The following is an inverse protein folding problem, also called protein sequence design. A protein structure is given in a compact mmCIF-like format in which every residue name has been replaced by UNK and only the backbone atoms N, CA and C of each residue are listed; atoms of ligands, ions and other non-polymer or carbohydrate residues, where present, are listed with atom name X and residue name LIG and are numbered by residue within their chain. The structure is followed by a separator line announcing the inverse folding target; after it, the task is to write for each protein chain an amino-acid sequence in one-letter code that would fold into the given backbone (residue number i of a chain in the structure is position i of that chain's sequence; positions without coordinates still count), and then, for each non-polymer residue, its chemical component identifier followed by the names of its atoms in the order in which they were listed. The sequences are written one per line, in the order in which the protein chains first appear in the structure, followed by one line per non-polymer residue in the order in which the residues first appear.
data_IF_387962828705
#
_entry.id   IF_387962828705
#
_cell.length_a   1.000
_cell.length_b   1.000
_cell.length_c   1.000
_cell.angle_alpha   90.00
_cell.angle_beta   90.00
_cell.angle_gamma   90.00
#
_symmetry.space_group_name_H-M   'P 1'
#
loop_
_entity.id
_entity.type
_entity.pdbx_description
1 polymer ?
#
# COMPACT_ATOMS: atom_id res chain seq x y z
N UNK A 1 23.84 7.82 7.71
CA UNK A 1 23.44 6.36 7.43
C UNK A 1 21.83 7.15 6.61
N UNK A 2 21.53 6.74 5.14
CA UNK A 2 20.64 7.55 4.48
C UNK A 2 19.37 6.34 4.51
N UNK A 3 19.02 5.61 5.80
CA UNK A 3 17.82 4.53 6.13
C UNK A 3 16.86 5.50 6.75
N UNK A 4 15.49 5.16 6.65
CA UNK A 4 14.88 5.64 7.28
C UNK A 4 14.39 5.15 8.52
N UNK A 5 14.90 6.11 9.57
CA UNK A 5 14.77 5.70 11.20
C UNK A 5 13.45 5.25 11.63
N UNK A 6 12.74 4.32 11.44
CA UNK A 6 11.85 3.81 12.25
C UNK A 6 11.41 3.49 13.87
N UNK A 7 12.59 3.15 14.06
CA UNK A 7 12.67 2.89 15.69
C UNK A 7 12.33 4.32 16.38
N UNK A 8 11.34 3.97 17.35
CA UNK A 8 10.69 5.32 18.04
C UNK A 8 9.88 5.94 17.50
N UNK A 9 9.04 5.61 16.29
CA UNK A 9 8.18 6.17 15.54
C UNK A 9 7.25 5.63 15.81
N UNK A 10 5.85 5.82 16.01
CA UNK A 10 4.54 5.25 16.03
C UNK A 10 4.02 5.14 14.44
N UNK A 11 4.00 3.19 14.42
CA UNK A 11 3.59 2.98 13.15
C UNK A 11 2.26 3.17 12.70
N UNK A 12 1.82 3.51 11.24
CA UNK A 12 0.57 4.03 11.12
C UNK A 12 0.32 3.08 10.10
N UNK A 13 -0.96 2.81 10.15
CA UNK A 13 -1.35 1.89 8.92
C UNK A 13 -1.73 2.82 7.73
N UNK A 14 -0.79 2.19 6.27
CA UNK A 14 -0.84 3.27 4.87
C UNK A 14 -2.74 3.64 4.84
N UNK A 15 -2.65 4.67 4.85
CA UNK A 15 -4.31 5.09 4.00
C UNK A 15 -4.57 4.33 2.53
N UNK A 16 -3.42 4.03 1.82
CA UNK A 16 -3.97 3.16 0.44
C UNK A 16 -4.08 2.21 0.98
N UNK A 17 -3.39 1.47 1.97
CA UNK A 17 -3.76 -0.10 2.43
C UNK A 17 -5.38 -0.25 3.20
N UNK A 18 -5.83 0.88 3.75
CA UNK A 18 -7.04 1.63 4.10
C UNK A 18 -8.09 0.47 2.70
N UNK A 19 -8.17 1.29 2.03
CA UNK A 19 -8.79 1.10 0.86
C UNK A 19 -8.84 -0.40 0.06
N UNK A 20 -7.92 -1.07 0.31
CA UNK A 20 -7.54 -2.36 -0.11
C UNK A 20 -8.43 -3.44 0.95
N UNK A 21 -8.14 -2.94 2.20
CA UNK A 21 -8.70 -3.55 3.42
C UNK A 21 -10.25 -3.59 3.40
N UNK A 22 -11.15 -2.19 3.17
CA UNK A 22 -12.49 -1.87 2.76
C UNK A 22 -13.07 -2.61 1.15
N UNK A 23 -12.36 -3.02 0.70
CA UNK A 23 -12.55 -3.54 -0.45
C UNK A 23 -13.02 -5.37 -0.01
N UNK A 24 -11.21 -5.82 0.51
CA UNK A 24 -11.55 -7.09 0.93
C UNK A 24 -13.03 -7.07 1.62
N UNK A 25 -13.26 -6.31 2.70
CA UNK A 25 -14.16 -6.59 3.55
C UNK A 25 -15.77 -6.46 3.28
N UNK A 26 -15.66 -5.75 2.09
CA UNK A 26 -16.99 -5.73 0.60
C UNK A 26 -16.81 -6.94 0.06
N UNK A 27 -16.01 -7.66 -0.36
CA UNK A 27 -16.25 -8.93 -1.13
C UNK A 27 -16.37 -9.90 0.22
N UNK A 28 -16.36 -10.15 1.18
CA UNK A 28 -16.16 -10.95 2.51
C UNK A 28 -17.84 -10.93 2.47
N UNK A 29 -18.46 -9.68 2.35
CA UNK A 29 -19.94 -9.32 2.81
C UNK A 29 -20.88 -10.07 1.67
N UNK A 30 -20.37 -10.07 0.32
CA UNK A 30 -21.04 -10.90 -0.83
C UNK A 30 -20.70 -12.50 -0.55
N UNK A 31 -20.06 -13.10 0.27
CA UNK A 31 -19.64 -14.10 0.17
C UNK A 31 -19.42 -15.03 1.20
N UNK A 32 -19.63 -16.16 1.76
CA UNK A 32 -19.62 -16.45 3.14
C UNK A 32 -18.52 -17.01 3.33
N UNK A 33 -17.92 -17.82 2.50
CA UNK A 33 -16.80 -18.38 3.01
C UNK A 33 -15.33 -17.94 2.73
N UNK A 34 -15.05 -16.51 2.50
CA UNK A 34 -13.97 -15.66 2.23
C UNK A 34 -13.36 -15.02 3.63
N UNK A 35 -12.13 -15.78 3.36
CA UNK A 35 -10.97 -15.33 4.33
C UNK A 35 -10.24 -14.42 4.24
N UNK A 36 -9.74 -13.17 5.00
CA UNK A 36 -9.09 -12.55 4.98
C UNK A 36 -7.85 -12.60 5.63
N UNK A 37 -6.72 -12.27 5.17
CA UNK A 37 -5.15 -12.11 5.39
C UNK A 37 -4.47 -10.94 4.91
N UNK A 38 -4.14 -10.26 6.35
CA UNK A 38 -3.70 -9.37 6.33
C UNK A 38 -1.87 -9.71 6.00
N UNK A 39 -0.71 -9.22 5.93
CA UNK A 39 0.67 -8.99 5.31
C UNK A 39 1.66 -8.06 5.56
N UNK A 40 1.82 -7.48 6.50
CA UNK A 40 3.42 -6.37 6.40
C UNK A 40 4.77 -6.95 6.62
N UNK A 41 5.23 -5.99 5.81
CA UNK A 41 7.05 -6.02 5.86
C UNK A 41 7.13 -4.83 6.90
N UNK A 42 7.90 -4.99 8.02
CA UNK A 42 8.69 -4.27 9.21
C UNK A 42 9.34 -4.71 10.24
N UNK A 43 9.86 -3.62 11.33
CA UNK A 43 9.84 -3.95 12.06
C UNK A 43 9.16 -4.30 13.40
N UNK A 44 9.42 -5.26 13.90
CA UNK A 44 8.57 -6.16 15.33
C UNK A 44 6.79 -4.68 15.78
N UNK A 45 7.42 -3.72 15.64
CA UNK A 45 6.36 -2.69 15.92
C UNK A 45 5.39 -2.42 15.04
N UNK A 46 5.13 -3.51 13.90
CA UNK A 46 4.52 -3.51 12.37
C UNK A 46 3.70 -4.12 12.95
N UNK A 47 3.58 -5.04 14.19
CA UNK A 47 2.13 -5.86 14.57
C UNK A 47 1.02 -5.34 15.14
N UNK A 48 1.37 -4.08 15.26
CA UNK A 48 0.15 -2.42 15.72
C UNK A 48 -0.80 -2.43 14.51
N UNK A 49 0.34 -2.82 12.99
CA UNK A 49 -0.57 -2.09 12.22
C UNK A 49 -1.61 -3.60 11.74
N UNK A 50 -1.10 -4.87 12.22
CA UNK A 50 -1.92 -6.18 12.04
C UNK A 50 -2.67 -5.80 13.00
N UNK A 51 -2.69 -5.73 14.07
CA UNK A 51 -3.73 -5.70 14.60
C UNK A 51 -4.80 -4.52 14.52
N UNK A 52 -4.57 -3.39 14.02
CA UNK A 52 -5.34 -2.42 13.12
C UNK A 52 -6.35 -3.06 11.84
N UNK A 53 -5.85 -3.99 11.34
CA UNK A 53 -6.45 -4.58 9.93
C UNK A 53 -7.62 -5.73 10.38
N UNK A 54 -6.94 -6.38 11.72
CA UNK A 54 -7.73 -7.19 12.33
C UNK A 54 -9.02 -6.67 13.26
N UNK A 55 -9.32 -5.32 13.43
CA UNK A 55 -9.72 -5.06 14.22
C UNK A 55 -11.14 -4.32 13.46
N UNK A 56 -10.62 -4.72 12.24
CA UNK A 56 -11.49 -3.58 10.94
C UNK A 56 -11.64 -4.80 10.55
N UNK A 57 -11.78 -6.06 10.82
CA UNK A 57 -12.61 -6.96 10.53
C UNK A 57 -11.91 -7.88 9.47
N UNK A 58 -10.47 -8.23 9.35
CA UNK A 58 -9.64 -9.35 8.79
C UNK A 58 -9.55 -10.33 9.64
N UNK A 59 -9.50 -11.22 9.14
CA UNK A 59 -9.69 -12.83 9.74
C UNK A 59 -8.45 -13.15 10.36
N UNK A 60 -7.05 -13.02 9.66
CA UNK A 60 -6.01 -13.06 10.22
C UNK A 60 -4.68 -12.54 9.98
N UNK A 61 -3.94 -12.24 10.34
CA UNK A 61 -2.72 -11.15 9.76
C UNK A 61 -1.29 -12.28 10.43
N UNK A 62 -0.32 -11.41 9.68
CA UNK A 62 1.07 -11.57 10.41
C UNK A 62 2.17 -10.86 9.54
N UNK A 63 3.37 -10.81 10.42
CA UNK A 63 4.31 -9.87 10.17
C UNK A 63 5.67 -10.51 9.69
N UNK A 64 6.24 -9.97 8.66
CA UNK A 64 7.57 -10.20 7.76
C UNK A 64 8.41 -9.32 8.57
N UNK A 65 9.83 -10.17 9.63
CA UNK A 65 10.05 -9.02 10.24
C UNK A 65 11.55 -9.81 10.87
N UNK A 66 12.77 -9.23 9.93
CA UNK A 66 13.99 -9.65 10.10
C UNK A 66 14.92 -8.86 9.89
N UNK A 67 16.08 -8.09 10.89
CA UNK A 67 16.69 -6.98 10.31
C UNK A 67 17.32 -7.29 9.26
N UNK A 68 17.84 -8.06 8.57
CA UNK A 68 18.80 -8.05 7.19
C UNK A 68 17.32 -7.90 6.10
N UNK A 69 16.07 -7.39 6.55
CA UNK A 69 14.99 -6.20 5.57
C UNK A 69 15.35 -4.67 5.03
N UNK A 70 15.98 -4.72 6.39
CA UNK A 70 16.46 -2.56 6.54
C UNK A 70 16.77 -2.74 4.92
N UNK A 71 16.61 -1.42 4.46
CA UNK A 71 17.17 -0.91 3.17
C UNK A 71 16.63 -1.29 2.00
N UNK A 72 15.61 -2.02 2.08
CA UNK A 72 14.89 -3.10 0.73
C UNK A 72 14.27 -1.89 -0.11
N UNK A 73 14.59 -1.60 -1.13
CA UNK A 73 14.05 -0.93 -2.29
C UNK A 73 12.71 -1.98 -2.70
N UNK A 74 11.89 -1.54 -3.43
CA UNK A 74 10.57 -2.21 -4.31
C UNK A 74 10.70 -3.46 -4.63
N UNK A 75 12.38 -3.93 -5.37
CA UNK A 75 12.11 -5.17 -5.90
C UNK A 75 12.52 -5.86 -4.56
N UNK A 76 13.47 -6.02 -4.08
CA UNK A 76 13.47 -6.72 -2.47
C UNK A 76 12.44 -6.68 -1.46
N UNK A 77 11.76 -5.75 -1.31
CA UNK A 77 10.84 -5.83 -0.77
C UNK A 77 9.08 -6.27 -1.62
N UNK A 78 8.82 -6.59 -2.74
CA UNK A 78 7.93 -7.29 -3.53
C UNK A 78 8.80 -8.64 -3.37
N UNK A 79 9.65 -9.14 -3.63
CA UNK A 79 10.19 -10.57 -3.49
C UNK A 79 10.06 -11.18 -2.55
N UNK A 80 10.07 -10.20 -1.13
CA UNK A 80 10.28 -11.17 0.22
C UNK A 80 8.31 -11.19 0.31
N UNK A 81 7.68 -10.20 0.28
CA UNK A 81 6.42 -10.10 0.20
C UNK A 81 5.60 -11.46 -0.52
N UNK A 82 6.21 -11.58 -1.88
CA UNK A 82 5.65 -12.81 -2.42
C UNK A 82 6.31 -14.25 -2.18
N UNK A 83 7.32 -14.11 -1.32
CA UNK A 83 7.97 -15.83 -1.01
C UNK A 83 7.09 -16.06 0.18
N UNK A 84 6.94 -14.45 1.07
CA UNK A 84 5.73 -14.70 2.08
C UNK A 84 4.67 -15.31 1.85
N UNK A 85 3.88 -14.86 0.69
CA UNK A 85 2.38 -15.58 0.16
C UNK A 85 2.86 -17.05 -0.01
N UNK A 86 3.67 -17.07 -1.27
CA UNK A 86 3.72 -18.83 -1.46
C UNK A 86 4.36 -19.57 -0.06
N UNK A 87 5.03 -19.31 0.90
CA UNK A 87 5.48 -19.81 1.65
C UNK A 87 4.45 -20.49 2.89
N UNK A 88 3.73 -19.26 3.10
CA UNK A 88 3.03 -19.03 4.86
C UNK A 88 1.87 -19.24 4.41
N UNK A 89 0.99 -18.49 3.01
CA UNK A 89 -0.35 -18.43 3.16
C UNK A 89 -0.44 -19.44 1.60
N UNK A 90 0.16 -19.95 1.05
CA UNK A 90 -0.09 -21.31 -0.03
C UNK A 90 -1.16 -20.68 -1.29
N UNK A 91 -2.05 -21.24 -1.82
CA UNK A 91 -3.00 -20.75 -2.88
C UNK A 91 -3.58 -19.17 -2.17
N UNK A 92 -3.90 -18.38 -3.12
CA UNK A 92 -4.78 -17.09 -2.69
C UNK A 92 -5.23 -16.89 -4.21
N UNK A 93 -6.49 -16.29 -4.24
CA UNK A 93 -7.68 -15.92 -5.55
C UNK A 93 -7.18 -14.10 -5.73
N UNK A 94 -7.49 -13.97 -4.71
CA UNK A 94 -7.18 -12.17 -4.50
C UNK A 94 -5.88 -11.56 -3.98
N UNK A 95 -5.14 -10.81 -4.29
CA UNK A 95 -4.39 -9.52 -3.46
C UNK A 95 -4.74 -8.30 -3.75
N UNK A 96 -4.79 -7.69 -2.98
CA UNK A 96 -5.41 -6.04 -2.69
C UNK A 96 -4.59 -5.64 -1.90
N UNK A 97 -3.11 -4.78 -3.06
CA UNK A 97 -2.73 -3.71 -2.11
C UNK A 97 -3.49 -1.78 -2.24
N UNK A 98 -2.59 -1.44 -1.64
CA UNK A 98 -2.61 0.13 -1.43
C UNK A 98 -1.97 0.83 -2.69
N UNK A 99 -2.26 1.50 -3.58
CA UNK A 99 -1.42 2.17 -4.86
C UNK A 99 0.00 2.58 -4.62
N UNK A 100 0.04 3.29 -3.47
CA UNK A 100 1.61 3.70 -2.77
C UNK A 100 1.60 3.46 -1.22
N UNK A 101 3.10 3.42 -1.16
CA UNK A 101 3.25 3.48 0.68
C UNK A 101 3.80 4.90 0.33
N UNK A 102 3.00 5.40 1.88
CA UNK A 102 3.33 6.78 1.73
C UNK A 102 5.00 7.24 2.49
N UNK A 103 5.72 6.18 2.28
CA UNK A 103 6.93 6.07 3.03
C UNK A 103 7.82 6.20 1.88
N UNK A 104 7.67 5.53 0.33
CA UNK A 104 8.64 5.48 -0.63
C UNK A 104 7.47 5.91 -2.48
N UNK A 105 6.17 5.84 -1.78
CA UNK A 105 5.70 6.54 -3.30
C UNK A 105 5.77 5.75 -4.24
N UNK A 106 6.02 5.11 -4.66
CA UNK A 106 6.90 4.57 -6.32
C UNK A 106 5.62 3.83 -6.85
N UNK A 107 4.48 3.52 -6.23
CA UNK A 107 3.05 2.62 -6.80
C UNK A 107 3.74 1.30 -7.77
N UNK A 108 4.81 0.77 -7.55
CA UNK A 108 5.78 -0.23 -8.04
C UNK A 108 5.34 -1.67 -7.70
N UNK A 109 5.41 -1.52 -6.19
CA UNK A 109 5.26 -2.48 -5.27
C UNK A 109 4.02 -3.95 -5.64
N UNK A 110 2.96 -3.11 -6.17
CA UNK A 110 1.97 -4.08 -6.67
C UNK A 110 2.58 -4.84 -7.43
N UNK A 111 2.72 -4.54 -8.58
CA UNK A 111 3.11 -4.98 -9.66
C UNK A 111 4.15 -6.03 -9.65
N UNK A 112 4.96 -5.88 -9.11
CA UNK A 112 6.44 -6.33 -8.61
C UNK A 112 5.79 -7.71 -7.96
N UNK A 113 5.38 -7.74 -6.98
CA UNK A 113 3.92 -8.66 -6.50
C UNK A 113 3.53 -10.18 -7.30
N UNK A 114 3.00 -9.63 -8.32
CA UNK A 114 2.14 -10.04 -9.45
C UNK A 114 3.18 -10.70 -10.56
N UNK A 115 4.56 -9.80 -10.59
CA UNK A 115 5.23 -10.46 -11.28
C UNK A 115 6.15 -11.55 -10.60
N UNK A 116 6.49 -11.42 -9.46
CA UNK A 116 6.64 -12.52 -8.41
C UNK A 116 5.86 -13.88 -7.89
N UNK A 117 5.10 -13.38 -8.19
CA UNK A 117 4.11 -14.81 -8.39
C UNK A 117 3.53 -15.08 -9.47
N UNK A 118 4.01 -14.64 -10.55
CA UNK A 118 3.62 -14.95 -12.06
C UNK A 118 2.05 -15.16 -12.21
N UNK A 119 1.54 -13.91 -11.49
CA UNK A 119 -0.18 -13.56 -11.91
C UNK A 119 -0.43 -11.85 -12.81
N UNK A 120 -1.29 -12.38 -13.34
CA UNK A 120 -2.49 -10.77 -13.67
C UNK A 120 -2.06 -9.82 -12.82
N UNK A 121 -2.56 -8.46 -13.05
CA UNK A 121 -2.29 -7.72 -12.92
C UNK A 121 -3.56 -6.39 -13.23
N UNK A 122 -3.94 -5.43 -12.26
CA UNK A 122 -4.37 -4.36 -12.49
C UNK A 122 -4.23 -2.90 -11.66
N UNK A 123 -3.86 -2.05 -12.03
CA UNK A 123 -3.14 -0.79 -10.93
C UNK A 123 -4.79 0.50 -10.96
N UNK A 124 -4.38 1.16 -9.97
CA UNK A 124 -5.18 2.46 -9.87
C UNK A 124 -6.83 1.54 -10.13
N UNK A 125 -7.18 1.00 -8.89
CA UNK A 125 -8.52 0.21 -9.23
C UNK A 125 -8.80 1.27 -8.00
N UNK A 126 -10.31 1.71 -8.49
CA UNK A 126 -11.30 2.71 -8.27
C UNK A 126 -12.23 1.68 -7.55
N UNK A 127 -12.47 1.12 -8.00
CA UNK A 127 -14.32 0.08 -7.62
C UNK A 127 -13.91 -1.32 -8.43
N UNK A 128 -14.23 -2.30 -7.45
CA UNK A 128 -14.67 -3.37 -8.01
C UNK A 128 -16.24 -3.79 -8.43
N UNK A 129 -16.54 -3.91 -9.52
CA UNK A 129 -17.77 -3.78 -10.27
C UNK A 129 -18.36 -4.71 -10.28
N UNK A 130 -17.93 -6.35 -10.62
CA UNK A 130 -18.34 -7.78 -10.13
C UNK A 130 -17.16 -8.43 -9.79
N UNK A 131 -17.65 -9.38 -9.18
CA UNK A 131 -16.54 -10.82 -8.87
C UNK A 131 -17.37 -12.13 -8.49
N UNK A 132 -16.66 -13.15 -9.43
CA UNK A 132 -16.98 -14.50 -8.89
C UNK A 132 -15.93 -15.20 -8.87
N UNK A 133 -15.86 -16.68 -8.35
CA UNK A 133 -15.07 -17.87 -8.63
C UNK A 133 -14.02 -17.28 -9.70
N UNK A 134 -13.93 -16.89 -10.60
CA UNK A 134 -13.05 -17.42 -11.86
C UNK A 134 -12.17 -15.72 -12.65
N UNK A 135 -13.29 -14.95 -12.22
CA UNK A 135 -12.82 -13.33 -13.03
C UNK A 135 -13.33 -12.57 -11.72
N UNK A 136 -13.15 -11.06 -12.18
CA UNK A 136 -13.56 -10.04 -11.57
C UNK A 136 -13.30 -8.64 -12.45
N UNK A 137 -13.95 -8.15 -12.80
CA UNK A 137 -14.55 -6.84 -13.31
C UNK A 137 -13.87 -5.72 -12.07
N UNK A 138 -13.39 -4.86 -12.92
CA UNK A 138 -13.05 -2.90 -11.95
C UNK A 138 -13.22 -2.29 -12.64
N UNK A 139 -13.09 -1.11 -12.34
CA UNK A 139 -13.14 0.17 -12.92
C UNK A 139 -11.63 0.90 -12.40
N UNK A 140 -10.93 1.39 -13.19
CA UNK A 140 -9.69 2.04 -12.84
C UNK A 140 -9.17 3.02 -13.44
N UNK A 141 -8.51 4.15 -12.55
CA UNK A 141 -8.46 5.57 -12.89
C UNK A 141 -7.48 5.57 -14.29
N UNK A 142 -7.30 6.29 -15.46
CA UNK A 142 -6.01 6.15 -16.13
C UNK A 142 -5.86 7.73 -16.53
N UNK A 143 -5.03 8.11 -17.19
CA UNK A 143 -4.74 9.37 -17.45
C UNK A 143 -5.76 9.90 -17.73
N UNK A 144 -6.50 9.89 -19.11
CA UNK A 144 -7.30 10.16 -20.24
C UNK A 144 -8.69 10.20 -19.59
N UNK A 145 -8.76 9.64 -18.32
CA UNK A 145 -10.64 8.69 -17.74
C UNK A 145 -10.41 8.03 -16.74
N UNK A 146 -11.36 7.01 -16.88
CA UNK A 146 -11.74 5.23 -16.45
C UNK A 146 -11.84 5.00 -17.50
N UNK A 147 -11.49 3.27 -16.98
CA UNK A 147 -11.33 2.31 -17.41
C UNK A 147 -12.10 0.88 -16.95
N UNK A 148 -12.76 0.00 -17.75
CA UNK A 148 -13.38 -0.78 -17.18
C UNK A 148 -12.68 -2.11 -17.84
N UNK A 149 -11.92 -2.91 -17.00
CA UNK A 149 -11.04 -4.18 -17.18
C UNK A 149 -11.55 -4.85 -16.33
N UNK A 150 -11.66 -6.79 -17.15
CA UNK A 150 -11.67 -8.00 -16.66
C UNK A 150 -10.39 -8.38 -16.68
N UNK A 151 -10.57 -9.02 -15.41
CA UNK A 151 -9.18 -9.82 -15.15
C UNK A 151 -9.53 -11.02 -14.57
N UNK A 152 -8.92 -12.26 -14.89
CA UNK A 152 -8.83 -13.68 -14.32
C UNK A 152 -8.42 -13.88 -12.77
N UNK A 153 -9.03 -14.25 -11.90
CA UNK A 153 -8.83 -14.95 -10.72
C UNK A 153 -7.39 -16.21 -10.84
N UNK A 154 -6.53 -16.69 -10.66
CA UNK A 154 -6.22 -15.27 -9.07
C UNK A 154 -5.19 -14.56 -9.78
N UNK A 155 -5.55 -12.59 -9.36
CA UNK A 155 -4.67 -11.66 -9.86
C UNK A 155 -4.40 -10.76 -8.53
N UNK A 156 -3.64 -9.66 -8.51
CA UNK A 156 -3.55 -8.88 -7.73
C UNK A 156 -3.75 -7.29 -8.52
N UNK A 157 -4.88 -6.96 -7.05
CA UNK A 157 -5.21 -5.55 -7.70
C UNK A 157 -4.51 -4.00 -6.65
N UNK A 158 -4.10 -2.88 -7.32
CA UNK A 158 -4.03 -1.52 -6.56
C UNK A 158 -4.55 -0.86 -6.39
N UNK A 159 -5.47 -0.74 -4.87
CA UNK A 159 -6.52 0.09 -5.47
C UNK A 159 -6.16 1.63 -4.93
N UNK A 160 -7.14 2.66 -5.15
CA UNK A 160 -6.93 3.84 -4.62
C UNK A 160 -8.56 4.25 -4.53
N UNK A 161 -8.14 5.75 -3.95
CA UNK A 161 -9.40 6.04 -2.93
C UNK A 161 -10.15 5.65 -3.65
N UNK A 162 -11.53 5.02 -2.89
CA UNK A 162 -12.83 4.99 -3.54
C UNK A 162 -13.82 6.12 -3.18
N UNK A 163 -14.75 6.17 -4.12
CA UNK A 163 -16.00 6.97 -3.67
C UNK A 163 -17.04 6.61 -2.29
N UNK A 164 -16.81 5.75 -1.40
CA UNK A 164 -17.50 5.32 -0.48
C UNK A 164 -16.96 5.25 0.46
N UNK A 165 -17.69 5.55 1.85
CA UNK A 165 -16.91 5.50 2.98
C UNK A 165 -16.62 3.85 3.73
N UNK A 166 -15.46 4.34 4.63
CA UNK A 166 -14.24 3.16 5.04
C UNK A 166 -14.79 2.66 6.05
N UNK A 167 -15.29 1.27 6.22
CA UNK A 167 -15.45 0.44 7.47
C UNK A 167 -14.45 1.09 8.67
N UNK A 168 -15.43 1.50 9.80
CA UNK A 168 -14.70 1.89 10.99
C UNK A 168 -14.66 0.51 12.64
N UNK A 169 -13.97 0.75 12.81
CA UNK A 169 -13.31 -0.57 13.88
C UNK A 169 -14.23 -1.27 15.11
N UNK A 170 -15.38 -1.71 15.04
CA UNK A 170 -16.31 -1.75 15.83
C UNK A 170 -15.68 -2.54 17.33
N UNK A 171 -16.18 -2.72 18.40
CA UNK A 171 -15.61 -2.64 20.03
C UNK A 171 -15.42 -4.12 19.92
N UNK A 172 -15.89 -5.27 19.33
CA UNK A 172 -15.98 -6.75 19.56
C UNK A 172 -14.43 -6.95 18.46
N UNK A 173 -14.07 -5.92 17.25
CA UNK A 173 -13.20 -6.15 16.27
C UNK A 173 -11.74 -6.09 17.46
N UNK A 174 -11.85 -4.68 18.31
CA UNK A 174 -10.88 -4.99 19.18
C UNK A 174 -10.10 -5.37 20.14
N UNK A 175 -11.86 -6.04 20.63
CA UNK A 175 -11.67 -7.17 21.80
C UNK A 175 -10.28 -8.65 20.55
N UNK A 176 -11.49 -9.25 19.50
CA UNK A 176 -10.81 -9.80 18.69
C UNK A 176 -9.41 -9.47 18.14
N UNK A 177 -8.90 -8.65 17.92
CA UNK A 177 -7.51 -7.78 17.56
C UNK A 177 -6.61 -8.50 18.43
N UNK A 178 -6.84 -7.87 20.40
CA UNK A 178 -6.64 -8.29 21.08
C UNK A 178 -6.08 -9.30 21.67
N UNK A 179 -7.05 -10.28 21.62
CA UNK A 179 -6.55 -12.17 21.76
C UNK A 179 -5.95 -12.14 20.48
N UNK A 180 -5.78 -12.14 19.08
CA UNK A 180 -5.91 -12.69 18.12
C UNK A 180 -3.78 -12.78 18.24
N UNK A 181 -3.09 -13.75 17.84
CA UNK A 181 -2.07 -14.62 18.02
C UNK A 181 -1.46 -13.71 16.01
N UNK A 182 -0.43 -13.08 16.38
CA UNK A 182 -0.15 -12.26 15.11
C UNK A 182 1.61 -13.26 14.99
N UNK A 183 1.56 -14.42 13.89
CA UNK A 183 3.27 -14.87 13.59
C UNK A 183 4.11 -13.30 13.16
N UNK A 184 4.78 -14.05 13.44
CA UNK A 184 6.50 -13.46 12.82
C UNK A 184 7.19 -14.20 12.55
N UNK A 185 7.36 -14.50 10.92
CA UNK A 185 8.41 -14.85 9.87
C UNK A 185 9.63 -14.12 9.76
N UNK A 186 11.14 -14.67 9.95
CA UNK A 186 12.10 -14.27 9.26
C UNK A 186 12.39 -14.61 8.32
N UNK A 187 13.93 -13.95 7.90
CA UNK A 187 14.28 -14.21 6.17
C UNK A 187 14.08 -15.94 6.00
N UNK A 188 14.72 -16.44 6.87
CA UNK A 188 14.79 -17.85 6.28
C UNK A 188 13.44 -18.71 6.11
N UNK A 189 12.60 -17.87 7.66
CA UNK A 189 11.13 -18.67 7.38
C UNK A 189 10.65 -19.00 5.71
N UNK A 190 10.83 -18.07 5.36
CA UNK A 190 10.04 -18.01 4.11
C UNK A 190 11.09 -17.75 2.96
N UNK A 191 12.23 -18.78 3.09
CA UNK A 191 12.83 -19.44 2.05
C UNK A 191 13.87 -18.35 1.42
N UNK A 192 14.17 -17.45 1.89
CA UNK A 192 15.13 -16.19 1.07
C UNK A 192 16.45 -16.45 1.95
N UNK A 193 17.91 -16.36 1.37
CA UNK A 193 18.59 -15.61 1.47
C UNK A 193 19.13 -14.23 1.81
N UNK A 194 20.47 -13.93 2.71
CA UNK A 194 20.28 -12.75 2.76
C UNK A 194 21.20 -12.31 1.71
N UNK A 195 20.87 -12.46 0.16
CA UNK A 195 21.65 -11.41 -0.80
C UNK A 195 20.22 -11.60 -1.57
N UNK A 196 19.65 -12.27 -1.50
CA UNK A 196 18.32 -11.63 -1.96
C UNK A 196 17.10 -10.55 -1.51
N UNK A 197 17.60 -9.87 0.07
CA UNK A 197 16.96 -9.05 1.02
C UNK A 197 17.30 -8.01 0.92
N UNK A 198 16.92 -6.83 1.48
CA UNK A 198 16.82 -5.75 2.01
C UNK A 198 18.33 -4.87 0.87
N UNK A 199 19.14 -4.38 1.77
CA UNK A 199 20.11 -3.55 0.97
C UNK A 199 20.74 -4.70 -0.31
N UNK A 200 21.12 -5.76 0.25
CA UNK A 200 21.89 -6.65 -0.68
C UNK A 200 21.11 -7.39 -1.48
N UNK A 201 20.18 -7.39 -1.45
CA UNK A 201 18.83 -7.82 -2.67
C UNK A 201 18.25 -6.64 -3.82
N UNK A 202 18.73 -5.35 -3.08
CA UNK A 202 18.39 -4.30 -3.85
C UNK A 202 19.14 -3.85 -5.00
N UNK A 203 18.55 -3.88 -5.85
CA UNK A 203 19.23 -2.89 -6.90
C UNK A 203 19.71 -1.51 -7.28
N UNK A 204 18.51 -1.18 -6.22
CA UNK A 204 18.95 0.62 -5.81
C UNK A 204 19.11 0.74 -4.49
N UNK A 205 19.73 2.30 -3.89
CA UNK A 205 19.53 2.20 -2.57
C UNK A 205 19.41 4.13 -2.65
N UNK A 206 19.45 4.76 -1.58
CA UNK A 206 19.00 6.23 -1.25
C UNK A 206 20.78 6.84 -1.08
N UNK A 207 21.53 7.22 -1.99
CA UNK A 207 22.44 7.66 -1.99
C UNK A 207 22.05 9.04 -0.86
N UNK A 208 21.61 9.55 -1.21
CA UNK A 208 21.68 11.26 -0.34
C UNK A 208 20.17 11.59 -0.21
N UNK A 209 19.70 11.35 1.33
CA UNK A 209 18.41 11.93 1.23
C UNK A 209 18.87 13.72 2.33
N UNK A 210 17.81 14.57 1.86
CA UNK A 210 17.78 16.29 2.02
C UNK A 210 16.54 16.56 1.95
N UNK A 211 16.55 17.86 2.47
CA UNK A 211 15.53 18.86 2.81
C UNK A 211 15.51 19.65 1.74
N UNK A 212 14.43 19.68 0.91
CA UNK A 212 14.38 19.96 0.05
C UNK A 212 14.40 22.03 0.71
N UNK A 213 15.21 22.70 0.38
CA UNK A 213 14.65 24.58 0.55
C UNK A 213 14.11 25.00 0.21
N UNK A 214 12.33 25.15 0.15
CA UNK A 214 11.62 26.12 -0.87
C UNK A 214 11.95 27.19 -0.57
N UNK A 215 12.69 27.89 -1.54
CA UNK A 215 12.62 29.69 -1.21
C UNK A 215 11.11 29.74 -2.31
N UNK A 216 9.92 29.81 -1.04
CA UNK A 216 8.74 31.06 -1.44
C UNK A 216 9.44 31.82 -2.72
N UNK A 217 9.23 31.96 -3.66
CA UNK A 217 9.28 32.45 -4.62
C UNK A 217 7.87 33.25 -5.13
N UNK A 218 7.00 33.91 -4.30
CA UNK A 218 5.85 34.45 -4.75
C UNK A 218 6.26 36.41 -4.29
N UNK A 219 5.22 37.17 -5.17
CA UNK A 219 5.57 38.39 -4.83
C UNK A 219 4.08 38.30 -3.91
N UNK A 220 3.91 38.91 -2.53
CA UNK A 220 2.80 39.31 -1.54
C UNK A 220 2.70 40.86 -2.25
N UNK A 221 1.27 40.62 -2.83
CA UNK A 221 0.54 41.95 -3.05
C UNK A 221 -0.54 42.41 -2.21
N UNK A 222 -0.37 43.67 -1.58
CA UNK A 222 -0.86 44.32 -0.95
C UNK A 222 -2.31 45.46 -1.77
N UNK A 223 -2.97 44.75 -2.68
CA UNK A 223 -3.45 45.72 -3.31
C UNK A 223 -4.54 47.08 -2.92
N UNK A 224 -4.33 47.93 -3.35
CA UNK A 224 -5.33 48.77 -2.37
C UNK A 224 -6.93 48.94 -3.33
N UNK A 225 -7.06 47.84 -4.24
CA UNK A 225 -8.51 48.23 -4.84
C UNK A 225 -8.05 46.19 -5.62
N UNK A 226 -9.71 45.83 -5.76
CA UNK A 226 -9.63 44.68 -7.10
C UNK A 226 -8.76 45.01 -7.95
N UNK A 227 -8.84 45.96 -8.85
CA UNK A 227 -8.61 46.57 -10.01
C UNK A 227 -7.07 46.46 -10.12
N UNK A 228 -6.42 47.18 -9.46
CA UNK A 228 -4.90 46.27 -9.12
C UNK A 228 -4.42 45.51 -8.57
N UNK A 229 -5.00 44.70 -7.69
CA UNK A 229 -4.97 43.22 -8.02
C UNK A 229 -5.11 42.62 -9.03
N UNK A 230 -5.79 42.60 -10.21
CA UNK A 230 -5.80 42.04 -11.18
C UNK A 230 -4.68 42.21 -12.51
N UNK A 231 -4.56 43.59 -12.12
CA UNK A 231 -3.34 44.53 -13.07
C UNK A 231 -1.90 43.04 -12.64
N UNK A 232 -1.73 43.79 -11.60
CA UNK A 232 -0.30 42.95 -11.16
C UNK A 232 -0.71 41.04 -11.56
N UNK A 233 -1.61 40.46 -11.23
CA UNK A 233 -1.67 39.08 -11.82
C UNK A 233 -1.48 38.85 -13.19
N UNK A 234 -2.11 39.63 -13.85
CA UNK A 234 -2.04 39.82 -15.06
C UNK A 234 -0.67 39.71 -15.90
N UNK A 235 -0.58 40.68 -15.74
CA UNK A 235 1.00 41.09 -15.88
C UNK A 235 2.17 39.87 -15.46
N UNK A 236 1.84 39.41 -13.89
CA UNK A 236 3.07 38.13 -13.84
C UNK A 236 2.48 37.10 -14.19
N UNK A 237 1.22 36.64 -15.04
CA UNK A 237 0.92 35.33 -15.30
C UNK A 237 1.70 35.29 -17.31
N UNK A 238 1.94 35.95 -17.49
CA UNK A 238 2.93 35.93 -18.79
C UNK A 238 4.18 35.45 -18.74
N UNK A 239 4.62 35.54 -17.63
CA UNK A 239 6.07 34.91 -17.59
C UNK A 239 5.83 33.66 -16.98
N UNK A 240 5.48 32.86 -16.95
CA UNK A 240 5.42 31.43 -16.95
C UNK A 240 5.08 30.87 -18.62
#
# INVERSE_FOLDING_TARGET
NNTIQREGLESILNPYDLYAIEAALRIKNLFSNVEIISLTMGPNQAEDIIRKTLALGVNKGFVVSDKKFAGADTIATSRTLANAIKSKIGNVDLILCGQFAIDGDTAQTPSMIAQNLGLPQITFIKEILEINEKHIRVKRVVEDGEEIVDAQLPCVLSMIKPDYELSRPLINGFKFAQKSIVPFYTMEDIGLSAEQVGIKGSPTYVSKAFRPEYKRAGLKIKPNSMGEALTVILENINDW
#
